data_IF_279368580773
#
_entry.id   IF_279368580773
#
_cell.length_a   1.000
_cell.length_b   1.000
_cell.length_c   1.000
_cell.angle_alpha   90.00
_cell.angle_beta   90.00
_cell.angle_gamma   90.00
#
_symmetry.space_group_name_H-M   'P 1'
#
loop_
_entity.id
_entity.type
_entity.pdbx_description
1 polymer ?
#
# COMPACT_ATOMS: atom_id res chain seq x y z
N UNK A 1 18.28 2.23 17.42
CA UNK A 1 17.71 3.91 17.86
C UNK A 1 17.57 4.48 16.17
N UNK A 2 16.10 4.90 16.24
CA UNK A 2 16.00 5.62 14.61
C UNK A 2 16.61 7.25 14.84
N UNK A 3 18.13 7.17 14.56
CA UNK A 3 18.56 8.61 13.73
C UNK A 3 17.98 9.93 13.06
N UNK A 4 16.69 9.81 13.06
CA UNK A 4 15.80 10.23 11.95
C UNK A 4 15.00 11.26 12.83
N UNK A 5 14.55 10.89 14.33
CA UNK A 5 13.72 11.32 15.14
C UNK A 5 14.39 11.95 16.45
N UNK A 6 14.05 13.47 16.70
CA UNK A 6 15.01 14.29 17.99
C UNK A 6 13.61 14.90 18.36
N UNK A 7 13.28 14.54 19.76
CA UNK A 7 12.40 14.81 20.55
C UNK A 7 11.07 14.67 19.85
N UNK A 8 10.09 15.66 19.80
CA UNK A 8 8.80 15.73 18.98
C UNK A 8 8.55 15.84 17.20
N UNK A 9 9.76 16.31 17.05
CA UNK A 9 10.38 16.26 15.25
C UNK A 9 11.14 15.13 14.51
N UNK A 10 10.64 14.99 13.50
CA UNK A 10 11.61 14.14 12.01
C UNK A 10 12.17 15.09 11.01
N UNK A 11 13.60 14.75 11.05
CA UNK A 11 14.21 15.62 10.22
C UNK A 11 13.72 15.75 8.87
N UNK A 12 14.01 17.01 8.22
CA UNK A 12 13.71 16.69 6.38
C UNK A 12 13.90 16.04 5.69
N UNK A 13 15.27 15.70 5.70
CA UNK A 13 16.02 15.15 4.70
C UNK A 13 15.41 13.49 5.04
N UNK A 14 15.80 12.83 6.21
CA UNK A 14 15.21 11.62 6.33
C UNK A 14 13.90 11.27 5.75
N UNK A 15 12.86 12.05 6.39
CA UNK A 15 11.17 12.11 5.93
C UNK A 15 11.33 11.93 4.26
N UNK A 16 11.95 13.00 3.94
CA UNK A 16 11.92 13.07 1.93
C UNK A 16 12.06 11.43 1.44
N UNK A 17 13.34 11.03 1.79
CA UNK A 17 13.96 9.65 1.23
C UNK A 17 12.57 8.66 1.56
N UNK A 18 12.45 8.97 2.81
CA UNK A 18 11.20 7.62 3.32
C UNK A 18 10.23 7.78 2.69
N UNK A 19 9.66 9.47 2.64
CA UNK A 19 8.51 9.53 1.54
C UNK A 19 8.40 8.78 0.13
N UNK A 20 10.23 9.37 -0.27
CA UNK A 20 10.16 9.04 -1.61
C UNK A 20 10.58 7.38 -2.27
N UNK A 21 10.65 6.65 -1.13
CA UNK A 21 10.56 5.31 -0.90
C UNK A 21 9.54 4.33 -0.97
N UNK A 22 8.80 4.89 -0.57
CA UNK A 22 7.58 4.39 -0.81
C UNK A 22 6.33 5.07 -1.70
N UNK A 23 7.05 6.22 -2.42
CA UNK A 23 6.46 6.71 -3.85
C UNK A 23 4.74 7.29 -3.33
N UNK A 24 5.56 8.33 -2.20
CA UNK A 24 3.76 9.01 -1.18
C UNK A 24 4.52 10.63 -1.88
N UNK A 25 5.39 10.90 -2.34
CA UNK A 25 5.64 12.04 -3.17
C UNK A 25 6.04 12.34 -4.20
N UNK A 26 5.33 11.52 -5.28
CA UNK A 26 5.66 12.05 -6.44
C UNK A 26 5.54 13.70 -7.41
N UNK A 27 5.23 14.02 -6.99
CA UNK A 27 5.19 16.13 -7.00
C UNK A 27 6.49 16.66 -6.48
N UNK A 28 7.15 15.82 -5.75
CA UNK A 28 8.21 17.00 -5.60
C UNK A 28 9.45 15.51 -5.55
N UNK A 29 10.07 15.45 -6.93
CA UNK A 29 11.38 14.78 -7.33
C UNK A 29 12.27 14.81 -6.53
N UNK A 30 12.33 16.01 -5.64
CA UNK A 30 13.63 16.23 -5.35
C UNK A 30 14.03 17.21 -3.88
N UNK A 31 14.58 17.07 -2.97
CA UNK A 31 14.62 17.22 -1.30
C UNK A 31 14.35 18.96 -1.93
N UNK A 32 14.68 19.33 -2.43
CA UNK A 32 14.84 21.35 -3.18
C UNK A 32 13.07 21.51 -2.74
N UNK A 33 12.53 20.49 -4.16
CA UNK A 33 11.15 21.11 -4.67
C UNK A 33 10.71 20.66 -2.58
N UNK A 34 10.65 19.46 -2.45
CA UNK A 34 9.93 18.99 -1.14
C UNK A 34 10.01 19.97 0.07
N UNK A 35 11.62 20.50 0.57
CA UNK A 35 11.76 21.73 1.41
C UNK A 35 10.67 23.00 0.47
N UNK A 36 10.44 23.48 -0.06
CA UNK A 36 10.06 24.18 -0.74
C UNK A 36 8.41 24.05 -0.88
N UNK A 37 7.53 22.90 -0.74
CA UNK A 37 6.07 22.36 -0.54
C UNK A 37 6.39 22.56 1.08
N UNK A 38 7.33 22.22 1.84
CA UNK A 38 7.12 22.00 3.20
C UNK A 38 7.16 23.82 3.80
N UNK A 39 7.74 24.63 3.27
CA UNK A 39 7.43 26.19 3.71
C UNK A 39 6.10 26.65 3.01
N UNK A 40 5.45 26.25 2.17
CA UNK A 40 4.46 26.60 1.43
C UNK A 40 3.22 26.05 2.58
N UNK A 41 3.64 24.56 3.18
CA UNK A 41 2.45 23.76 3.91
C UNK A 41 2.22 24.84 5.24
N UNK A 42 3.88 24.76 5.69
CA UNK A 42 3.78 25.87 6.95
C UNK A 42 3.43 27.29 6.82
N UNK A 43 3.66 27.75 5.73
CA UNK A 43 2.78 29.63 5.64
C UNK A 43 1.37 29.49 5.87
N UNK A 44 0.94 27.89 5.16
CA UNK A 44 -0.77 27.84 5.80
C UNK A 44 -1.33 27.14 6.30
N UNK A 45 -0.67 27.03 7.49
CA UNK A 45 -0.96 26.06 8.71
C UNK A 45 -1.12 25.06 9.12
N UNK A 46 -0.43 24.49 8.01
CA UNK A 46 -0.87 23.30 7.74
C UNK A 46 0.42 22.34 8.56
N UNK A 47 1.13 22.81 8.85
CA UNK A 47 2.03 21.70 9.63
C UNK A 47 3.22 22.79 10.34
N UNK A 48 3.63 22.58 11.31
CA UNK A 48 4.82 23.13 12.10
C UNK A 48 6.18 22.79 12.11
N UNK A 49 7.01 23.87 11.92
CA UNK A 49 8.67 23.36 11.94
C UNK A 49 9.38 23.87 12.81
N UNK A 50 10.48 23.40 13.06
CA UNK A 50 11.28 23.60 14.44
C UNK A 50 12.89 23.76 13.99
N UNK A 51 13.47 24.22 14.56
CA UNK A 51 15.18 24.34 14.80
C UNK A 51 15.55 23.63 15.83
N UNK A 52 16.77 22.69 15.24
CA UNK A 52 17.29 21.72 15.92
C UNK A 52 18.66 22.68 16.72
N UNK A 53 18.08 22.58 18.09
CA UNK A 53 19.28 23.59 19.08
C UNK A 53 20.09 22.36 19.70
N UNK A 54 21.10 22.08 18.89
CA UNK A 54 22.07 21.61 19.29
C UNK A 54 22.05 20.23 20.42
N UNK A 55 22.45 18.88 19.93
CA UNK A 55 22.34 17.97 20.57
C UNK A 55 23.61 17.63 19.77
N UNK A 56 24.32 17.00 20.72
CA UNK A 56 26.04 16.53 20.71
C UNK A 56 26.08 15.04 19.97
N UNK A 57 24.54 14.40 20.22
CA UNK A 57 24.48 12.88 19.27
C UNK A 57 23.66 13.14 17.82
N UNK A 58 23.45 14.00 17.37
CA UNK A 58 23.43 14.29 16.11
C UNK A 58 23.94 14.49 15.04
N UNK A 59 24.00 13.27 13.78
CA UNK A 59 24.79 13.52 12.84
C UNK A 59 24.86 15.08 12.10
N UNK A 60 25.64 15.45 11.86
CA UNK A 60 25.62 17.32 10.86
C UNK A 60 25.55 17.33 9.85
N UNK A 61 26.03 16.09 9.13
CA UNK A 61 25.47 15.94 7.51
C UNK A 61 23.85 16.05 8.02
N UNK A 62 23.02 15.32 8.97
CA UNK A 62 21.62 15.60 8.29
C UNK A 62 21.04 16.69 9.02
N UNK A 63 21.54 17.45 9.98
CA UNK A 63 21.31 18.89 10.15
C UNK A 63 21.45 19.79 9.19
N UNK A 64 22.38 19.75 8.09
CA UNK A 64 22.92 20.63 7.12
C UNK A 64 21.90 20.27 5.75
N UNK A 65 21.44 19.02 5.61
CA UNK A 65 20.79 18.42 4.55
C UNK A 65 19.85 18.44 5.07
N UNK A 66 19.10 18.94 6.29
CA UNK A 66 17.61 19.09 6.67
C UNK A 66 17.06 20.89 6.28
N UNK A 67 18.71 21.95 6.82
CA UNK A 67 18.00 22.74 6.90
C UNK A 67 17.32 23.82 5.67
N UNK A 68 16.47 24.17 6.14
CA UNK A 68 15.17 25.32 5.13
C UNK A 68 15.15 26.78 6.16
N UNK A 69 15.63 27.52 5.16
CA UNK A 69 15.35 28.74 5.51
C UNK A 69 14.33 29.28 5.49
N UNK A 70 14.18 30.45 6.30
CA UNK A 70 12.54 31.20 5.99
C UNK A 70 12.55 31.95 7.07
N UNK A 71 12.96 33.29 6.01
CA UNK A 71 13.50 34.93 6.67
C UNK A 71 14.24 34.66 7.66
N UNK A 72 14.10 34.84 8.69
CA UNK A 72 15.61 34.82 9.69
C UNK A 72 15.54 33.56 10.45
N UNK A 73 14.46 32.26 9.91
CA UNK A 73 14.63 31.39 11.01
C UNK A 73 15.17 30.61 9.84
N UNK A 74 16.01 29.45 10.66
CA UNK A 74 16.40 27.93 10.12
C UNK A 74 15.61 27.11 10.88
N UNK A 75 14.89 26.18 9.88
CA UNK A 75 14.18 25.34 10.20
C UNK A 75 14.94 23.69 10.00
N UNK A 76 14.79 22.30 10.84
CA UNK A 76 15.47 21.46 9.98
C UNK A 76 14.65 20.48 10.69
N UNK A 77 13.42 20.41 11.60
CA UNK A 77 12.57 19.48 11.88
C UNK A 77 11.23 19.48 11.29
N UNK A 78 10.62 19.03 10.94
CA UNK A 78 9.05 19.05 10.96
C UNK A 78 8.29 18.09 12.57
N UNK A 79 8.10 18.56 12.93
CA UNK A 79 7.15 18.76 14.32
C UNK A 79 6.13 17.63 14.18
N UNK A 80 5.56 16.73 14.35
CA UNK A 80 4.66 15.45 14.64
C UNK A 80 3.77 16.51 15.03
N UNK A 81 2.45 16.58 14.76
CA UNK A 81 1.09 17.27 14.48
C UNK A 81 0.67 16.46 16.29
N UNK A 82 0.34 16.83 17.40
CA UNK A 82 -0.10 16.59 18.26
C UNK A 82 -1.46 15.67 18.07
N UNK A 83 -1.49 14.88 18.47
CA UNK A 83 -2.84 14.64 18.10
C UNK A 83 -4.09 14.81 18.81
N UNK A 84 -4.34 16.18 19.75
CA UNK A 84 -5.40 16.91 19.69
C UNK A 84 -5.30 17.77 18.92
N UNK A 85 -4.44 18.53 17.88
CA UNK A 85 -5.04 19.27 16.46
C UNK A 85 -5.41 18.42 15.85
N UNK A 86 -4.95 17.60 15.42
CA UNK A 86 -5.58 16.60 14.45
C UNK A 86 -6.96 16.88 14.16
N UNK A 87 -7.54 16.34 15.28
CA UNK A 87 -9.18 16.24 15.72
C UNK A 87 -9.64 17.66 15.88
N UNK A 88 -9.42 18.61 16.29
CA UNK A 88 -9.51 19.74 16.03
C UNK A 88 -10.25 20.48 14.73
N UNK A 89 -8.76 20.01 14.10
CA UNK A 89 -8.78 20.52 12.77
C UNK A 89 -9.54 20.09 11.46
N UNK A 90 -9.84 18.83 12.53
CA UNK A 90 -10.54 17.54 11.54
C UNK A 90 -12.34 17.97 11.67
N UNK A 91 -12.70 18.58 12.86
CA UNK A 91 -14.04 18.94 13.37
C UNK A 91 -14.01 20.57 12.30
N UNK A 92 -13.16 21.11 12.57
CA UNK A 92 -13.26 22.77 11.71
C UNK A 92 -13.61 22.65 10.00
N UNK A 93 -12.89 21.22 9.72
CA UNK A 93 -13.38 20.95 8.04
C UNK A 93 -14.20 20.36 8.37
N UNK A 94 -14.64 19.28 8.63
CA UNK A 94 -16.25 18.56 9.06
C UNK A 94 -17.52 19.83 9.05
N UNK A 95 -17.11 20.79 9.94
CA UNK A 95 -18.14 21.97 10.39
C UNK A 95 -18.23 22.47 9.13
N UNK A 96 -17.14 22.89 8.15
CA UNK A 96 -17.45 23.86 6.89
C UNK A 96 -18.21 22.83 5.86
N UNK A 97 -18.31 21.71 5.79
CA UNK A 97 -18.51 20.93 4.67
C UNK A 97 -20.24 21.23 4.21
N UNK A 98 -20.37 21.04 2.99
CA UNK A 98 -21.97 21.21 2.64
C UNK A 98 -22.24 20.15 3.46
N UNK A 99 -24.16 20.33 3.56
CA UNK A 99 -24.70 18.91 3.77
C UNK A 99 -24.29 17.72 3.02
N UNK A 100 -24.15 17.53 2.01
CA UNK A 100 -23.80 16.58 0.53
C UNK A 100 -22.52 16.06 0.87
N UNK A 101 -21.37 16.77 1.31
CA UNK A 101 -20.26 16.48 1.61
C UNK A 101 -19.84 16.04 2.57
N UNK A 102 -20.68 16.25 4.04
CA UNK A 102 -20.35 15.50 5.34
C UNK A 102 -21.51 14.48 4.69
N UNK A 103 -22.39 14.15 4.37
CA UNK A 103 -22.97 12.90 4.36
C UNK A 103 -22.11 12.02 3.27
N UNK A 104 -21.13 12.20 2.39
CA UNK A 104 -20.77 11.61 1.61
C UNK A 104 -19.49 11.27 2.77
N UNK A 105 -19.15 12.28 3.30
CA UNK A 105 -17.66 12.17 4.74
C UNK A 105 -17.94 10.77 5.00
N UNK A 106 -19.42 11.18 5.58
CA UNK A 106 -19.83 10.23 7.04
C UNK A 106 -20.34 9.31 6.70
N UNK A 107 -20.04 8.81 4.98
CA UNK A 107 -20.63 7.46 4.37
C UNK A 107 -19.25 7.27 4.17
N UNK A 108 -18.77 7.49 3.68
CA UNK A 108 -16.91 7.02 3.95
C UNK A 108 -16.60 6.77 4.85
N UNK A 109 -16.36 7.05 5.88
CA UNK A 109 -16.43 6.78 7.20
C UNK A 109 -16.47 5.60 7.97
N UNK A 110 -18.07 5.45 7.87
CA UNK A 110 -18.74 4.30 8.08
C UNK A 110 -18.22 3.09 7.30
N UNK A 111 -18.32 3.26 6.08
CA UNK A 111 -17.44 2.08 5.21
C UNK A 111 -15.92 1.65 6.11
N UNK A 112 -15.23 2.70 6.42
CA UNK A 112 -13.67 2.10 6.66
C UNK A 112 -14.18 1.76 7.66
N UNK A 113 -14.76 2.22 8.76
CA UNK A 113 -14.93 1.31 10.10
C UNK A 113 -15.62 0.07 10.11
N UNK A 114 -16.03 -0.08 9.08
CA UNK A 114 -17.05 -1.52 8.62
C UNK A 114 -15.96 -2.46 8.15
N UNK A 115 -14.94 -2.28 7.06
CA UNK A 115 -14.07 -2.83 6.31
C UNK A 115 -12.99 -3.20 8.06
N UNK A 116 -12.94 -2.05 8.62
CA UNK A 116 -11.43 -2.46 10.19
C UNK A 116 -12.22 -3.54 11.19
N UNK A 117 -13.43 -3.52 10.76
CA UNK A 117 -14.43 -4.77 11.72
C UNK A 117 -13.95 -5.96 11.11
N UNK A 118 -14.50 -5.97 9.74
CA UNK A 118 -13.77 -7.25 8.87
C UNK A 118 -12.82 -7.90 8.66
N UNK A 119 -12.09 -6.22 8.79
CA UNK A 119 -10.17 -6.36 9.25
C UNK A 119 -9.76 -7.61 9.85
N UNK A 120 -10.67 -7.26 11.04
CA UNK A 120 -10.27 -8.64 12.48
C UNK A 120 -9.18 -8.57 13.03
N UNK A 121 -8.47 -7.48 12.91
CA UNK A 121 -7.02 -7.20 13.43
C UNK A 121 -6.15 -7.43 11.83
N UNK A 122 -6.04 -7.73 10.59
CA UNK A 122 -5.27 -8.15 9.71
C UNK A 122 -4.81 -6.63 8.99
N UNK A 123 -3.64 -6.57 8.76
CA UNK A 123 -2.86 -5.49 8.20
C UNK A 123 -3.44 -5.47 6.80
N UNK A 124 -3.33 -3.74 6.69
CA UNK A 124 -3.89 -3.36 5.00
C UNK A 124 -2.53 -3.62 4.03
N UNK A 125 -3.54 -3.98 3.20
CA UNK A 125 -2.31 -4.62 1.70
C UNK A 125 -1.30 -3.20 1.40
N UNK A 126 -1.56 -1.83 1.62
CA UNK A 126 -0.90 -0.93 1.14
C UNK A 126 0.39 -0.13 2.54
N UNK A 127 -0.56 -0.96 3.25
CA UNK A 127 0.68 -1.21 4.65
C UNK A 127 1.69 -1.92 4.58
N UNK A 128 1.56 -2.91 3.84
CA UNK A 128 2.29 -3.72 3.97
C UNK A 128 3.95 -3.67 3.15
N UNK A 129 5.15 -3.93 3.50
CA UNK A 129 6.59 -3.63 2.69
C UNK A 129 6.14 -5.57 1.54
N UNK A 130 6.58 -5.22 0.04
CA UNK A 130 6.26 -5.61 -1.09
C UNK A 130 6.71 -7.59 -0.85
N UNK A 131 7.03 -7.71 0.54
CA UNK A 131 7.60 -9.12 0.62
C UNK A 131 6.42 -9.58 1.81
N UNK A 132 6.14 -8.80 2.36
CA UNK A 132 4.69 -9.51 3.38
C UNK A 132 3.57 -9.35 2.95
N UNK A 133 3.24 -8.18 1.85
CA UNK A 133 2.49 -8.51 0.45
C UNK A 133 2.22 -9.65 -0.15
N UNK A 134 3.63 -9.77 -0.74
CA UNK A 134 3.40 -11.24 -1.32
C UNK A 134 3.11 -12.03 -0.70
N UNK A 135 3.58 -12.43 0.27
CA UNK A 135 2.79 -14.10 1.25
C UNK A 135 1.41 -13.60 1.72
N UNK A 136 1.12 -12.59 2.09
CA UNK A 136 -0.11 -12.27 1.99
C UNK A 136 -0.70 -12.95 0.95
N UNK A 137 -0.50 -12.43 -0.17
CA UNK A 137 -1.33 -12.97 -1.23
C UNK A 137 -1.42 -14.11 -1.91
N UNK A 138 0.02 -14.77 -1.16
CA UNK A 138 0.34 -15.99 -1.68
C UNK A 138 -0.28 -17.41 -0.49
N UNK A 139 -0.67 -16.75 0.38
CA UNK A 139 -1.62 -17.30 1.77
C UNK A 139 -3.17 -17.39 0.69
N UNK A 140 -3.50 -16.70 0.63
CA UNK A 140 -5.11 -16.58 -0.07
C UNK A 140 -5.23 -16.96 -1.12
N UNK A 141 -4.44 -16.85 -1.67
CA UNK A 141 -4.21 -17.69 -3.22
C UNK A 141 -4.16 -19.56 -2.78
N UNK A 142 -3.30 -19.88 -1.84
CA UNK A 142 -3.32 -21.13 -1.41
C UNK A 142 -4.47 -21.73 -0.76
N UNK A 143 -5.31 -20.93 0.05
CA UNK A 143 -6.74 -21.46 0.29
C UNK A 143 -7.36 -21.71 -0.94
N UNK A 144 -7.28 -21.48 -2.02
CA UNK A 144 -7.84 -22.11 -3.15
C UNK A 144 -7.58 -23.03 -3.84
N UNK A 145 -8.25 -23.88 -4.69
CA UNK A 145 -8.21 -24.96 -5.16
C UNK A 145 -6.82 -25.08 -6.76
N UNK A 146 -6.90 -23.62 -6.95
CA UNK A 146 -6.31 -23.37 -8.33
C UNK A 146 -5.85 -22.21 -8.55
N UNK A 147 -5.05 -21.61 -9.06
CA UNK A 147 -4.43 -20.15 -8.91
C UNK A 147 -5.62 -19.37 -9.55
N UNK A 148 -5.66 -17.88 -8.83
CA UNK A 148 -6.24 -16.84 -8.20
C UNK A 148 -6.58 -15.95 -9.93
N UNK A 149 -7.67 -15.97 -9.87
CA UNK A 149 -7.68 -14.36 -10.86
C UNK A 149 -7.41 -13.49 -10.57
N UNK A 150 -6.54 -11.99 -10.49
CA UNK A 150 -6.36 -11.15 -10.10
C UNK A 150 -7.29 -10.10 -9.90
N UNK A 151 -8.42 -10.22 -10.60
CA UNK A 151 -9.81 -9.03 -10.03
C UNK A 151 -10.33 -9.89 -8.86
N UNK A 152 -10.47 -11.30 -9.01
CA UNK A 152 -11.43 -11.93 -7.94
C UNK A 152 -10.62 -12.25 -6.78
N UNK A 153 -9.53 -12.26 -6.66
CA UNK A 153 -8.42 -11.83 -5.57
C UNK A 153 -8.48 -10.71 -4.92
N UNK A 154 -8.48 -9.48 -5.98
CA UNK A 154 -8.80 -8.18 -5.26
C UNK A 154 -10.28 -7.98 -4.64
N UNK A 155 -10.99 -8.91 -5.23
CA UNK A 155 -12.78 -8.43 -4.47
C UNK A 155 -12.62 -9.02 -3.42
N UNK A 156 -11.91 -10.43 -3.23
CA UNK A 156 -11.64 -11.31 -2.10
C UNK A 156 -10.73 -10.63 -0.78
N UNK A 157 -10.46 -9.99 -1.12
CA UNK A 157 -9.28 -8.83 -0.49
C UNK A 157 -10.41 -7.59 0.02
N UNK A 158 -11.04 -6.94 -0.87
CA UNK A 158 -12.00 -6.12 -0.47
C UNK A 158 -12.59 -6.35 0.51
N UNK A 159 -13.55 -7.51 0.37
CA UNK A 159 -14.68 -7.94 1.09
C UNK A 159 -14.22 -8.50 2.93
N UNK A 160 -12.88 -8.82 2.70
CA UNK A 160 -12.15 -8.76 4.02
C UNK A 160 -11.48 -7.69 4.34
N UNK A 161 -11.99 -6.44 3.76
CA UNK A 161 -11.39 -5.06 4.27
C UNK A 161 -9.76 -4.70 4.32
N UNK A 162 -9.09 -5.48 3.34
CA UNK A 162 -8.06 -5.08 3.13
C UNK A 162 -7.20 -4.83 2.59
N UNK A 163 -8.11 -4.35 1.41
CA UNK A 163 -7.77 -3.80 0.25
C UNK A 163 -8.46 -2.06 0.59
N UNK A 164 -8.98 -2.12 1.89
CA UNK A 164 -9.16 -0.15 1.85
C UNK A 164 -7.96 0.58 1.72
N UNK A 165 -7.82 1.69 0.91
CA UNK A 165 -7.31 2.43 0.43
C UNK A 165 -6.68 2.01 -0.62
N UNK A 166 -6.45 0.91 -0.77
CA UNK A 166 -5.71 0.63 -2.33
C UNK A 166 -6.53 0.10 -3.70
N UNK A 167 -6.64 0.80 -4.03
CA UNK A 167 -7.38 0.29 -5.66
C UNK A 167 -6.96 -0.66 -6.56
N UNK A 168 -7.58 -1.44 -7.28
CA UNK A 168 -7.20 -2.42 -8.14
C UNK A 168 -5.93 -2.07 -8.91
N UNK A 169 -6.02 -0.99 -9.28
CA UNK A 169 -4.74 -0.39 -10.23
C UNK A 169 -2.95 -0.44 -9.41
N UNK A 170 -3.35 -0.07 -8.33
CA UNK A 170 -2.32 -0.10 -7.15
C UNK A 170 -2.25 -1.78 -6.98
N UNK A 171 -3.10 -1.92 -6.54
CA UNK A 171 -2.90 -3.69 -6.68
C UNK A 171 -2.43 -4.59 -7.63
N UNK A 172 -2.71 -3.99 -8.68
CA UNK A 172 -1.94 -4.84 -10.03
C UNK A 172 -0.73 -4.37 -10.02
N UNK A 173 0.10 -3.16 -9.70
CA UNK A 173 1.33 -2.79 -9.80
C UNK A 173 2.30 -3.27 -8.93
N UNK A 174 1.88 -3.93 -7.68
CA UNK A 174 2.21 -4.42 -6.59
C UNK A 174 2.77 -5.78 -6.80
N UNK A 175 1.69 -6.10 -7.18
CA UNK A 175 1.52 -7.83 -7.79
C UNK A 175 2.56 -7.91 -8.80
N UNK A 176 2.95 -7.32 -10.19
CA UNK A 176 3.70 -7.00 -10.98
C UNK A 176 5.55 -6.91 -10.10
N UNK A 177 5.32 -5.94 -9.03
CA UNK A 177 6.17 -5.68 -8.61
C UNK A 177 7.20 -6.89 -7.51
N UNK A 178 6.06 -7.72 -6.95
CA UNK A 178 6.45 -8.84 -6.33
C UNK A 178 6.62 -9.98 -7.46
N UNK A 179 5.87 -9.94 -8.76
CA UNK A 179 6.24 -10.91 -9.37
C UNK A 179 8.01 -10.56 -10.67
N UNK A 180 8.36 -9.18 -10.64
CA UNK A 180 9.57 -8.92 -10.97
C UNK A 180 10.74 -9.48 -10.09
N UNK A 181 10.38 -9.19 -8.93
CA UNK A 181 11.51 -9.53 -7.54
C UNK A 181 11.57 -11.11 -6.74
N UNK A 182 10.52 -12.29 -7.98
CA UNK A 182 10.33 -13.14 -7.79
C UNK A 182 9.65 -13.75 -6.35
N UNK A 183 8.96 -13.06 -6.10
CA UNK A 183 8.54 -13.06 -4.43
C UNK A 183 7.18 -14.06 -4.79
N UNK A 184 6.41 -14.00 -6.25
CA UNK A 184 5.46 -14.90 -6.34
C UNK A 184 5.15 -15.02 -7.91
N UNK A 185 4.22 -15.99 -8.20
CA UNK A 185 4.62 -15.71 -9.82
C UNK A 185 3.32 -15.48 -10.17
N UNK A 186 3.54 -15.02 -11.94
CA UNK A 186 2.01 -14.55 -12.33
C UNK A 186 2.30 -14.88 -13.28
N UNK A 187 0.82 -15.74 -14.27
CA UNK A 187 1.01 -16.48 -15.63
C UNK A 187 -0.29 -15.79 -16.45
N UNK A 188 -0.11 -16.30 -17.56
CA UNK A 188 -1.52 -15.67 -18.31
C UNK A 188 -2.43 -16.79 -18.32
N UNK A 189 -3.48 -16.00 -18.67
CA UNK A 189 -4.56 -17.28 -18.42
C UNK A 189 -4.52 -18.09 -19.97
N UNK A 190 -4.91 -19.66 -19.68
CA UNK A 190 -4.49 -20.55 -21.12
C UNK A 190 -6.07 -21.10 -21.01
N UNK A 191 -6.65 -21.63 -22.22
CA UNK A 191 -7.80 -22.34 -22.38
C UNK A 191 -8.06 -23.45 -21.82
N UNK A 192 -6.85 -24.03 -21.06
CA UNK A 192 -7.25 -24.98 -19.88
C UNK A 192 -7.81 -24.50 -18.70
N UNK A 193 -7.53 -23.36 -18.52
CA UNK A 193 -8.36 -22.66 -17.15
C UNK A 193 -9.68 -22.32 -17.28
N UNK A 194 -10.56 -22.67 -18.39
CA UNK A 194 -11.88 -22.38 -18.15
C UNK A 194 -12.43 -21.71 -19.44
N UNK A 195 -13.38 -21.18 -18.76
CA UNK A 195 -14.04 -20.30 -20.44
C UNK A 195 -13.91 -18.77 -20.24
N UNK A 196 -13.62 -17.83 -21.48
CA UNK A 196 -12.92 -16.88 -21.47
C UNK A 196 -14.46 -15.22 -21.03
N UNK A 197 -14.09 -15.09 -19.70
CA UNK A 197 -15.06 -14.00 -18.70
C UNK A 197 -14.68 -12.89 -18.96
N UNK A 198 -15.18 -11.91 -19.27
CA UNK A 198 -14.71 -10.33 -19.49
C UNK A 198 -13.66 -9.84 -18.21
N UNK A 199 -13.92 -10.55 -16.63
CA UNK A 199 -13.05 -10.54 -15.62
C UNK A 199 -11.65 -10.82 -15.90
N UNK A 200 -11.41 -11.64 -16.99
CA UNK A 200 -9.91 -11.93 -17.90
C UNK A 200 -9.12 -10.46 -17.97
N UNK A 201 -10.20 -9.56 -19.09
CA UNK A 201 -9.68 -8.38 -19.54
C UNK A 201 -9.49 -7.48 -18.30
N UNK A 202 -10.26 -7.45 -17.83
CA UNK A 202 -10.05 -6.93 -16.17
C UNK A 202 -8.92 -7.08 -15.24
N UNK A 203 -7.93 -8.72 -14.96
CA UNK A 203 -7.42 -9.23 -14.79
C UNK A 203 -5.99 -8.48 -15.02
N UNK A 204 -5.36 -8.33 -16.66
CA UNK A 204 -4.91 -8.15 -17.25
C UNK A 204 -3.46 -7.18 -16.33
N UNK A 205 -2.60 -7.60 -16.28
CA UNK A 205 -0.99 -6.76 -15.93
C UNK A 205 -0.08 -7.25 -17.25
N UNK A 206 0.05 -5.90 -17.76
CA UNK A 206 1.27 -5.75 -18.65
C UNK A 206 2.85 -6.21 -17.51
N UNK A 207 3.55 -6.73 -18.43
CA UNK A 207 5.30 -7.09 -18.08
C UNK A 207 5.47 -7.96 -19.18
N UNK A 208 6.77 -7.04 -19.58
CA UNK A 208 7.75 -7.78 -20.45
C UNK A 208 6.97 -8.08 -21.72
N UNK A 209 6.04 -7.04 -22.37
CA UNK A 209 5.22 -7.49 -23.38
C UNK A 209 4.03 -8.71 -23.37
N UNK A 210 3.61 -9.09 -22.49
CA UNK A 210 3.04 -10.19 -22.33
C UNK A 210 1.75 -10.09 -20.93
N UNK A 211 0.90 -10.29 -21.50
CA UNK A 211 -0.20 -10.01 -20.41
C UNK A 211 -0.50 -11.25 -19.52
N UNK A 212 -0.22 -10.82 -18.38
CA UNK A 212 -0.69 -11.75 -16.70
C UNK A 212 -2.22 -11.60 -16.14
N UNK A 213 -2.23 -12.72 -15.76
CA UNK A 213 -3.72 -12.70 -15.42
C UNK A 213 -3.88 -13.57 -14.18
N UNK A 214 -3.33 -14.25 -13.81
CA UNK A 214 -3.57 -14.92 -12.59
C UNK A 214 -2.20 -15.25 -11.39
N UNK A 215 -2.22 -15.17 -10.33
CA UNK A 215 -1.29 -15.71 -9.07
C UNK A 215 -1.24 -17.09 -9.46
N UNK A 216 -0.05 -17.62 -9.69
CA UNK A 216 -0.19 -18.80 -9.40
C UNK A 216 0.06 -19.49 -8.07
N UNK A 217 -0.38 -20.59 -7.62
CA UNK A 217 -1.17 -21.17 -6.05
C UNK A 217 0.66 -22.00 -5.99
N UNK A 218 1.29 -22.30 -5.13
CA UNK A 218 2.16 -22.69 -4.43
C UNK A 218 2.27 -24.11 -3.71
N UNK A 219 1.42 -23.77 -3.31
CA UNK A 219 1.02 -25.33 -2.19
C UNK A 219 0.64 -26.96 -2.71
N UNK A 220 0.98 -27.53 -2.26
CA UNK A 220 0.52 -28.47 -3.00
C UNK A 220 -0.84 -28.99 -3.11
N UNK A 221 -1.25 -29.67 -4.25
CA UNK A 221 -3.15 -30.43 -4.29
C UNK A 221 -2.79 -30.59 -2.63
N UNK A 222 -4.38 -30.48 -2.56
CA UNK A 222 -4.77 -31.43 -0.96
C UNK A 222 -4.80 -32.84 -1.51
N UNK A 223 -4.46 -33.83 -0.78
CA UNK A 223 -4.60 -35.55 -0.93
C UNK A 223 -6.04 -35.20 -0.93
N UNK A 224 -6.29 -35.95 -2.56
CA UNK A 224 -7.89 -36.49 -2.16
C UNK A 224 -8.22 -37.62 -1.88
N UNK A 225 -9.25 -37.30 -0.58
CA UNK A 225 -9.78 -38.47 1.11
C UNK A 225 -9.08 -39.75 0.70
N UNK A 226 -9.56 -39.95 -0.43
CA UNK A 226 -10.04 -41.51 -1.24
C UNK A 226 -8.79 -41.97 -2.22
N UNK A 227 -7.58 -41.50 -2.23
CA UNK A 227 -6.56 -41.86 -3.01
C UNK A 227 -6.73 -41.55 -4.64
N UNK A 228 -6.27 -41.65 -5.42
CA UNK A 228 -6.18 -41.25 -6.72
C UNK A 228 -6.96 -42.11 -7.45
N UNK A 229 -8.10 -41.94 -7.99
CA UNK A 229 -9.27 -42.51 -8.85
C UNK A 229 -7.95 -44.02 -9.62
N UNK A 230 -8.19 -45.18 -9.29
CA UNK A 230 -7.54 -45.98 -10.35
C UNK A 230 -8.20 -45.96 -11.53
N UNK A 231 -6.63 -46.13 -12.56
CA UNK A 231 -6.33 -46.08 -13.89
C UNK A 231 -7.24 -46.96 -14.35
N UNK A 232 -8.72 -46.60 -15.03
CA UNK A 232 -9.13 -47.79 -15.80
C UNK A 232 -8.72 -47.96 -16.76
N UNK A 233 -8.28 -49.29 -16.61
CA UNK A 233 -7.42 -50.10 -17.56
C UNK A 233 -8.51 -50.54 -18.88
N UNK A 234 -7.76 -49.66 -19.77
CA UNK A 234 -8.62 -49.82 -20.96
C UNK A 234 -8.86 -51.71 -21.56
N UNK A 235 -9.91 -52.14 -21.27
CA UNK A 235 -9.97 -53.73 -21.71
C UNK A 235 -9.13 -53.86 -23.11
N UNK A 236 -8.23 -54.80 -22.71
CA UNK A 236 -7.78 -55.11 -24.90
C UNK A 236 -8.95 -55.44 -25.45
N UNK A 237 -8.79 -55.12 -26.80
CA UNK A 237 -9.52 -55.24 -27.75
C UNK A 237 -9.37 -56.46 -28.06
N UNK A 238 -10.01 -57.71 -27.81
CA UNK A 238 -10.11 -59.11 -28.68
C UNK A 238 -11.11 -58.80 -30.01
#
# INVERSE_FOLDING_TARGET
MTEWVHDDGVFIAPLFRLLRERDEVPSCPTLSAFKARLLQAYNRGLLELASCERAEDVNPLVVAASAVRFRRTTFHLVQRWSRRNIFSALDDVVATLSPKAYAAAKNFARRVQDDEKRREGRPRLITLPLDAFAARVQTVVNEGSHDALIVELFQEFDDRGEATGLGLSAFKARLRGAHRRGLLTLRAWQAKDGVKTPAIQVSAVDHEGMKLHLVCRTAAPLPIPWGRPARLVRPAKL
#
